data_IF_698338388644
#
_entry.id   IF_698338388644
#
_cell.length_a   1.000
_cell.length_b   1.000
_cell.length_c   1.000
_cell.angle_alpha   90.00
_cell.angle_beta   90.00
_cell.angle_gamma   90.00
#
_symmetry.space_group_name_H-M   'P 1'
#
loop_
_entity.id
_entity.type
_entity.pdbx_description
1 polymer ?
#
# COMPACT_ATOMS: atom_id res chain seq x y z
N UNK A 1 -10.49 -30.11 55.69
CA UNK A 1 -9.60 -29.05 56.31
C UNK A 1 -9.35 -29.00 54.31
N UNK A 2 -9.01 -28.02 53.24
CA UNK A 2 -9.19 -28.23 52.19
C UNK A 2 -8.29 -26.98 52.03
N UNK A 3 -6.85 -27.35 51.85
CA UNK A 3 -5.77 -26.34 51.71
C UNK A 3 -5.80 -25.82 49.96
N UNK A 4 -6.09 -24.58 50.11
CA UNK A 4 -6.13 -24.12 48.31
C UNK A 4 -4.25 -23.77 48.65
N UNK A 5 -3.83 -23.98 47.32
CA UNK A 5 -2.91 -23.98 46.71
C UNK A 5 -2.94 -22.69 45.71
N UNK A 6 -1.92 -21.73 45.54
CA UNK A 6 -1.77 -20.18 44.92
C UNK A 6 -1.55 -20.42 43.67
N UNK A 7 -2.42 -20.24 42.41
CA UNK A 7 -2.51 -20.08 41.00
C UNK A 7 -1.20 -18.86 41.00
N UNK A 8 0.17 -18.94 40.86
CA UNK A 8 1.03 -18.37 40.66
C UNK A 8 0.86 -17.71 38.97
N UNK A 9 0.06 -16.85 38.98
CA UNK A 9 0.44 -15.97 37.38
C UNK A 9 1.53 -15.18 36.95
N UNK A 10 2.25 -16.15 36.25
CA UNK A 10 2.85 -16.14 35.45
C UNK A 10 2.59 -14.66 34.62
N UNK A 11 3.34 -13.59 34.78
CA UNK A 11 3.05 -12.83 34.17
C UNK A 11 4.19 -12.51 33.01
N UNK A 12 3.26 -12.82 31.56
CA UNK A 12 4.55 -12.98 30.64
C UNK A 12 4.52 -10.90 30.32
N UNK A 13 5.43 -10.61 30.44
CA UNK A 13 6.67 -9.44 30.24
C UNK A 13 6.61 -9.34 28.74
N UNK A 14 5.51 -8.66 27.71
CA UNK A 14 5.88 -8.51 26.51
C UNK A 14 6.81 -7.91 26.55
N UNK A 15 7.95 -8.07 25.94
CA UNK A 15 9.21 -7.66 25.21
C UNK A 15 8.72 -6.68 24.18
N UNK A 16 8.60 -5.71 24.10
CA UNK A 16 8.21 -4.72 22.94
C UNK A 16 9.66 -4.80 22.15
N UNK A 17 9.82 -5.83 21.08
CA UNK A 17 10.85 -5.56 20.29
C UNK A 17 11.33 -4.03 19.60
N UNK A 18 12.08 -2.93 20.07
CA UNK A 18 12.35 -2.22 19.71
C UNK A 18 12.65 -2.15 18.21
N UNK A 19 11.79 -1.98 17.21
CA UNK A 19 12.49 -1.66 15.72
C UNK A 19 13.86 -1.16 15.86
N UNK A 20 14.60 -2.15 14.79
CA UNK A 20 16.15 -1.75 14.44
C UNK A 20 15.70 -0.69 13.44
N UNK A 21 15.47 -0.96 12.38
CA UNK A 21 15.68 -0.38 11.11
C UNK A 21 16.48 1.07 11.23
N UNK A 22 17.35 1.48 10.39
CA UNK A 22 17.55 2.72 10.46
C UNK A 22 17.32 3.46 9.45
N UNK A 23 16.62 5.03 10.00
CA UNK A 23 16.00 5.47 8.91
C UNK A 23 16.75 6.45 7.97
N UNK A 24 17.81 7.07 9.32
CA UNK A 24 19.11 7.87 8.38
C UNK A 24 20.19 7.13 8.32
N UNK A 25 20.44 6.93 6.99
CA UNK A 25 21.85 5.72 6.40
C UNK A 25 22.35 5.98 5.35
N UNK A 26 23.10 7.52 5.08
CA UNK A 26 22.86 8.30 3.75
C UNK A 26 24.44 7.21 3.17
N UNK A 27 24.42 6.72 2.18
CA UNK A 27 25.07 6.09 0.74
C UNK A 27 25.57 7.02 -0.06
N UNK A 28 26.55 7.28 -0.95
CA UNK A 28 27.10 7.92 -1.71
C UNK A 28 26.43 7.60 -2.94
N UNK A 29 25.64 6.63 -3.37
CA UNK A 29 24.81 6.19 -4.40
C UNK A 29 23.50 6.45 -4.24
N UNK A 30 22.88 6.72 -3.00
CA UNK A 30 21.54 7.24 -2.53
C UNK A 30 21.44 8.99 -2.42
N UNK A 31 20.10 9.70 -2.84
CA UNK A 31 19.63 10.78 -2.47
C UNK A 31 18.99 11.16 -1.56
N UNK A 32 19.08 11.90 -1.14
CA UNK A 32 17.58 12.50 0.04
C UNK A 32 16.45 12.67 -0.93
N UNK A 33 15.61 11.95 -0.74
CA UNK A 33 14.09 12.06 -1.45
C UNK A 33 13.57 13.21 -1.37
N UNK A 34 13.23 14.31 -0.12
CA UNK A 34 13.51 15.61 0.07
C UNK A 34 14.26 16.35 -1.04
N UNK A 35 14.92 16.21 -1.02
CA UNK A 35 15.50 17.08 -2.08
C UNK A 35 15.67 16.99 -3.45
N UNK A 36 14.84 16.09 -4.01
CA UNK A 36 14.63 15.81 -5.62
C UNK A 36 13.29 16.83 -5.49
N UNK A 37 13.40 17.86 -6.27
CA UNK A 37 12.25 18.17 -6.78
C UNK A 37 11.29 18.14 -7.43
N UNK A 38 11.08 16.82 -7.95
CA UNK A 38 10.03 16.12 -8.60
C UNK A 38 8.85 15.48 -7.65
N UNK A 39 9.58 15.04 -6.38
CA UNK A 39 9.32 14.10 -5.70
C UNK A 39 8.55 14.77 -4.31
N UNK A 40 9.12 16.41 -4.06
CA UNK A 40 9.06 17.20 -2.72
C UNK A 40 7.38 17.67 -2.89
N UNK A 41 6.54 17.37 -4.04
CA UNK A 41 5.18 18.45 -3.94
C UNK A 41 4.17 17.22 -3.27
N UNK A 42 4.75 15.70 -3.64
CA UNK A 42 3.79 15.06 -2.54
C UNK A 42 4.78 14.39 -1.52
N UNK A 43 5.64 14.28 -1.06
CA UNK A 43 6.49 14.04 0.00
C UNK A 43 5.86 14.91 1.32
N UNK A 44 5.89 16.55 0.72
CA UNK A 44 5.18 17.47 1.85
C UNK A 44 4.02 17.21 2.43
N UNK A 45 3.68 16.61 1.61
CA UNK A 45 1.73 16.01 1.96
C UNK A 45 1.63 14.53 2.21
N UNK A 46 2.57 13.58 2.83
CA UNK A 46 2.41 12.38 2.89
C UNK A 46 3.80 12.56 3.96
N UNK A 47 3.28 11.03 4.71
CA UNK A 47 3.94 10.60 5.60
C UNK A 47 5.24 8.76 5.39
N UNK A 48 6.00 8.34 5.72
CA UNK A 48 6.21 7.18 5.45
C UNK A 48 5.70 5.58 6.62
N UNK A 49 4.99 4.74 6.06
CA UNK A 49 5.07 3.74 6.64
C UNK A 49 5.93 2.63 6.22
N UNK A 50 6.97 2.37 6.69
CA UNK A 50 8.03 1.48 6.40
C UNK A 50 7.77 0.30 7.85
N UNK A 51 8.02 -0.70 7.80
CA UNK A 51 8.45 -2.07 8.15
C UNK A 51 9.94 -2.16 8.60
N UNK A 52 10.11 -2.45 9.70
CA UNK A 52 11.23 -3.53 10.22
C UNK A 52 11.19 -4.86 9.48
N UNK A 53 12.34 -5.14 8.49
CA UNK A 53 12.53 -5.94 8.01
C UNK A 53 12.68 -7.48 8.97
N UNK A 54 13.22 -7.14 10.41
CA UNK A 54 13.70 -8.06 11.09
C UNK A 54 12.89 -8.30 12.55
N UNK A 55 12.05 -7.56 12.37
CA UNK A 55 10.62 -7.46 13.08
C UNK A 55 9.92 -8.80 12.69
N UNK A 56 8.56 -8.45 13.57
CA UNK A 56 7.40 -9.75 13.69
C UNK A 56 6.41 -9.30 11.96
N UNK A 57 5.53 -10.30 11.60
CA UNK A 57 4.95 -10.31 10.48
C UNK A 57 3.87 -9.22 11.09
N UNK A 58 4.19 -7.83 9.50
CA UNK A 58 2.89 -6.70 9.68
C UNK A 58 3.06 -5.63 10.91
N UNK A 59 4.26 -6.05 11.21
CA UNK A 59 4.76 -4.55 11.36
C UNK A 59 4.78 -3.41 11.16
N UNK A 60 4.94 -2.17 11.76
CA UNK A 60 5.09 -0.64 10.34
C UNK A 60 5.54 0.18 11.76
N UNK A 61 6.09 1.36 10.90
CA UNK A 61 6.82 2.52 11.93
C UNK A 61 6.46 3.52 10.73
N UNK A 62 6.03 4.94 11.88
CA UNK A 62 5.71 5.97 10.74
C UNK A 62 6.98 7.04 10.83
N UNK A 63 7.21 7.73 10.42
CA UNK A 63 8.45 8.23 9.62
C UNK A 63 7.95 9.45 8.89
N UNK A 64 8.22 10.99 9.36
CA UNK A 64 8.38 12.11 8.54
C UNK A 64 6.80 12.33 9.08
N UNK A 65 6.08 12.35 10.03
CA UNK A 65 4.57 12.51 10.45
C UNK A 65 4.16 13.85 10.09
N UNK A 66 4.58 15.10 10.15
CA UNK A 66 5.13 16.28 9.87
C UNK A 66 5.18 16.62 8.34
N UNK A 67 5.90 15.48 7.55
CA UNK A 67 6.37 15.57 6.13
C UNK A 67 7.86 16.40 5.94
N UNK A 68 8.17 15.98 6.93
CA UNK A 68 9.77 16.46 6.91
C UNK A 68 10.49 15.34 6.35
N UNK A 69 11.06 15.04 5.45
CA UNK A 69 12.05 13.59 4.78
C UNK A 69 13.33 14.37 4.86
N UNK A 70 13.61 15.01 5.47
CA UNK A 70 14.94 15.93 5.14
C UNK A 70 16.24 14.96 5.56
N UNK A 71 15.44 13.96 6.29
CA UNK A 71 17.01 12.79 7.37
C UNK A 71 16.18 11.38 7.41
N UNK A 72 15.53 11.46 5.79
CA UNK A 72 14.59 10.10 5.73
C UNK A 72 15.32 9.59 4.64
N UNK A 73 16.87 8.73 4.80
CA UNK A 73 17.35 8.00 3.46
C UNK A 73 17.96 6.29 4.15
N UNK A 74 17.65 5.68 3.10
CA UNK A 74 18.12 3.93 3.54
C UNK A 74 17.81 3.62 2.23
N UNK A 75 18.61 2.51 2.22
CA UNK A 75 18.98 1.05 1.79
C UNK A 75 17.24 0.85 1.28
N UNK A 76 16.17 1.03 1.70
CA UNK A 76 14.86 0.90 1.40
C UNK A 76 14.01 1.68 0.82
N UNK A 77 14.75 2.97 0.82
CA UNK A 77 13.93 4.14 0.95
C UNK A 77 14.66 5.64 0.36
N UNK A 78 15.35 6.11 -0.94
CA UNK A 78 15.80 6.76 -1.12
C UNK A 78 15.85 6.99 -2.76
N UNK A 79 16.32 7.72 -3.39
CA UNK A 79 16.61 8.42 -4.95
C UNK A 79 17.87 7.84 -4.85
N UNK A 80 17.56 6.98 -6.50
CA UNK A 80 18.76 6.56 -6.51
C UNK A 80 19.65 7.20 -7.60
N UNK A 81 21.02 7.58 -7.48
CA UNK A 81 21.41 8.78 -8.12
C UNK A 81 21.52 8.64 -9.85
N UNK A 82 21.54 7.41 -9.97
CA UNK A 82 21.97 7.18 -11.36
C UNK A 82 20.77 7.34 -12.75
N UNK A 83 19.35 7.43 -12.36
CA UNK A 83 18.01 7.66 -12.78
C UNK A 83 17.26 8.85 -12.39
N UNK A 84 17.68 9.38 -11.37
CA UNK A 84 16.35 9.64 -9.98
C UNK A 84 15.75 9.22 -9.85
N UNK A 85 15.36 8.00 -9.86
CA UNK A 85 14.28 7.51 -9.31
C UNK A 85 14.01 7.57 -7.69
N UNK A 86 12.45 7.10 -7.16
CA UNK A 86 12.23 7.43 -5.77
C UNK A 86 12.22 5.30 -5.93
N UNK A 87 13.28 5.00 -4.70
CA UNK A 87 12.98 4.07 -4.62
C UNK A 87 12.42 3.59 -3.95
N UNK A 88 11.59 2.36 -3.68
CA UNK A 88 10.90 1.42 -2.67
C UNK A 88 11.43 -0.04 -2.53
N UNK A 89 12.17 -0.36 -1.54
CA UNK A 89 12.43 -2.11 -1.22
C UNK A 89 11.75 -2.33 0.38
N UNK A 90 11.68 -3.52 0.27
CA UNK A 90 10.60 -4.46 1.63
C UNK A 90 10.87 -5.94 1.40
N UNK A 91 11.84 -6.18 2.48
CA UNK A 91 11.87 -7.94 2.68
C UNK A 91 11.13 -8.22 3.32
N UNK A 92 10.55 -9.52 3.08
CA UNK A 92 9.57 -10.83 3.77
C UNK A 92 7.82 -10.58 3.49
N UNK A 93 6.99 -10.88 4.65
CA UNK A 93 5.97 -11.00 4.03
C UNK A 93 4.83 -10.41 4.99
N UNK A 94 4.06 -9.93 4.59
CA UNK A 94 3.09 -8.36 4.74
C UNK A 94 3.79 -7.78 5.44
N UNK A 95 4.97 -7.35 5.36
CA UNK A 95 5.68 -6.14 5.33
C UNK A 95 5.88 -4.77 4.33
N UNK A 96 5.91 -3.65 4.28
CA UNK A 96 5.51 -2.67 3.83
C UNK A 96 6.43 -1.39 3.51
N UNK A 97 6.79 -0.64 2.65
CA UNK A 97 7.80 0.79 2.84
C UNK A 97 6.32 1.35 2.18
N UNK A 98 6.26 2.09 2.02
CA UNK A 98 5.01 3.18 1.44
C UNK A 98 4.90 5.04 1.71
N UNK A 99 5.13 5.80 1.37
CA UNK A 99 4.46 6.62 1.26
C UNK A 99 2.91 6.81 1.60
N UNK A 100 2.24 7.74 2.69
CA UNK A 100 0.75 7.57 3.01
C UNK A 100 0.44 9.27 2.64
N UNK A 101 -0.01 9.20 1.56
CA UNK A 101 -0.49 11.11 1.59
C UNK A 101 -1.88 11.26 2.82
N UNK A 102 -1.36 12.54 3.48
CA UNK A 102 -1.97 12.62 4.73
C UNK A 102 -3.63 12.95 4.62
N UNK A 103 -3.67 13.78 3.50
CA UNK A 103 -5.57 14.34 3.24
C UNK A 103 -6.31 12.47 2.73
N UNK A 104 -6.96 12.91 4.04
CA UNK A 104 -8.13 11.79 4.04
C UNK A 104 -9.34 12.33 3.14
N UNK A 105 -9.96 12.20 2.24
CA UNK A 105 -10.87 12.84 1.17
C UNK A 105 -12.17 11.77 1.29
N UNK A 106 -13.43 12.71 1.08
CA UNK A 106 -14.23 11.82 0.50
C UNK A 106 -13.88 11.42 -1.05
N UNK A 107 -14.77 10.90 -1.86
CA UNK A 107 -15.06 9.59 -2.81
C UNK A 107 -16.52 10.40 -3.10
N UNK A 108 -16.89 11.05 -3.10
CA UNK A 108 -18.19 10.60 -3.56
C UNK A 108 -19.02 12.45 -3.62
N UNK A 109 -18.37 13.58 -3.13
CA UNK A 109 -18.26 14.85 -3.66
C UNK A 109 -18.57 14.89 -4.72
N UNK A 110 -19.41 15.53 -5.39
CA UNK A 110 -19.69 16.30 -7.18
C UNK A 110 -18.41 16.80 -7.46
N UNK A 111 -17.59 16.95 -8.45
CA UNK A 111 -16.65 17.99 -9.19
C UNK A 111 -15.56 18.15 -8.44
N UNK A 112 -15.53 17.32 -7.54
CA UNK A 112 -13.94 17.05 -6.77
C UNK A 112 -13.38 16.00 -6.99
N UNK A 113 -11.87 15.72 -7.53
CA UNK A 113 -11.43 14.78 -7.77
C UNK A 113 -9.87 14.67 -7.13
N UNK A 114 -9.87 13.32 -7.09
CA UNK A 114 -8.21 13.05 -6.05
C UNK A 114 -7.40 12.18 -7.22
N UNK A 115 -6.42 12.90 -7.59
CA UNK A 115 -5.39 11.92 -8.36
C UNK A 115 -4.35 11.46 -8.15
N UNK A 116 -3.87 10.39 -7.80
CA UNK A 116 -2.59 10.18 -8.09
C UNK A 116 -1.90 9.65 -9.25
N UNK A 117 -0.93 10.07 -9.51
CA UNK A 117 -0.16 10.03 -11.16
C UNK A 117 1.49 9.30 -10.58
N UNK A 118 1.53 8.36 -11.29
CA UNK A 118 2.95 7.60 -11.33
C UNK A 118 3.49 6.79 -13.09
N UNK A 119 4.71 7.06 -12.80
CA UNK A 119 5.19 6.37 -13.92
C UNK A 119 6.39 5.51 -12.78
N UNK A 120 6.01 4.12 -12.61
CA UNK A 120 7.10 3.65 -11.99
C UNK A 120 7.58 1.95 -12.53
N UNK A 121 8.64 1.60 -12.10
CA UNK A 121 8.98 0.13 -12.79
C UNK A 121 9.06 -1.07 -11.57
N UNK A 122 8.66 -2.10 -11.55
CA UNK A 122 8.98 -3.09 -10.77
C UNK A 122 10.40 -3.55 -11.24
N UNK A 123 11.39 -3.89 -9.99
CA UNK A 123 12.65 -4.52 -10.50
C UNK A 123 12.48 -5.96 -10.14
N UNK A 124 12.60 -6.79 -11.30
CA UNK A 124 12.87 -8.82 -10.88
C UNK A 124 11.90 -9.23 -10.11
N UNK A 125 10.40 -8.97 -10.37
CA UNK A 125 9.01 -9.30 -9.26
C UNK A 125 9.40 -10.32 -9.30
N UNK A 126 9.38 -11.10 -10.43
CA UNK A 126 9.74 -12.55 -10.22
C UNK A 126 10.49 -13.06 -9.69
N UNK A 127 11.61 -12.74 -9.76
CA UNK A 127 12.71 -13.30 -9.04
C UNK A 127 12.37 -12.92 -7.16
N UNK A 128 12.29 -11.83 -7.33
CA UNK A 128 11.24 -11.45 -5.71
C UNK A 128 10.31 -12.65 -4.80
N UNK A 129 9.76 -13.35 -5.90
CA UNK A 129 9.14 -14.73 -5.58
C UNK A 129 9.55 -16.25 -5.18
N UNK A 130 10.77 -16.29 -5.86
CA UNK A 130 11.44 -17.36 -6.03
C UNK A 130 11.18 -18.42 -5.52
N UNK A 131 11.19 -18.04 -4.41
CA UNK A 131 11.35 -18.83 -3.22
C UNK A 131 10.07 -18.58 -2.10
N UNK A 132 8.82 -17.68 -2.36
CA UNK A 132 7.84 -17.26 -1.66
C UNK A 132 7.04 -19.19 -1.26
N UNK A 133 7.04 -19.02 -0.02
CA UNK A 133 6.04 -20.64 0.35
C UNK A 133 4.40 -20.12 0.25
N UNK A 134 4.01 -19.07 -0.31
CA UNK A 134 2.23 -18.81 0.07
C UNK A 134 2.05 -18.33 -1.38
N UNK A 135 0.28 -18.81 -1.27
CA UNK A 135 0.19 -18.47 -2.69
C UNK A 135 -0.63 -17.52 -2.94
N UNK A 136 -0.26 -16.30 -2.39
CA UNK A 136 -1.12 -15.20 -2.79
C UNK A 136 -0.11 -14.39 -4.09
N UNK A 137 1.24 -14.37 -3.80
CA UNK A 137 2.36 -14.08 -4.89
C UNK A 137 1.92 -12.97 -5.35
N UNK A 138 2.09 -11.68 -4.36
CA UNK A 138 1.40 -9.86 -5.30
C UNK A 138 2.50 -9.46 -4.54
N UNK A 139 2.77 -8.21 -5.42
CA UNK A 139 3.16 -7.46 -4.97
C UNK A 139 2.71 -5.80 -4.91
N UNK A 140 2.10 -4.82 -4.01
CA UNK A 140 1.02 -4.40 -3.92
C UNK A 140 2.18 -2.67 -4.46
N UNK A 141 1.67 -1.88 -5.22
CA UNK A 141 2.48 -0.38 -5.89
C UNK A 141 1.82 0.56 -5.35
N UNK A 142 0.48 0.45 -5.34
CA UNK A 142 -0.69 1.83 -5.39
C UNK A 142 -2.02 1.18 -4.89
N UNK A 143 -2.25 1.92 -3.70
CA UNK A 143 -3.49 2.09 -3.41
C UNK A 143 -4.75 2.85 -2.74
N UNK A 144 -5.43 2.73 -2.45
CA UNK A 144 -6.69 3.13 -2.24
C UNK A 144 -7.34 2.83 -0.91
N UNK A 145 -7.04 3.23 0.12
CA UNK A 145 -6.90 3.36 1.46
C UNK A 145 -8.17 3.87 2.28
N UNK A 146 -9.23 3.09 3.41
CA UNK A 146 -10.52 4.20 4.01
C UNK A 146 -9.13 4.28 5.33
N UNK A 147 -9.56 5.36 5.61
CA UNK A 147 -9.20 6.25 7.14
C UNK A 147 -10.53 5.33 8.23
N UNK A 148 -11.92 5.57 7.31
CA UNK A 148 -12.99 5.72 8.42
C UNK A 148 -13.64 6.43 7.93
N UNK A 149 -14.82 6.52 8.75
CA UNK A 149 -16.05 7.45 8.55
C UNK A 149 -15.97 8.63 8.81
N UNK A 150 -13.94 8.95 10.16
CA UNK A 150 -13.87 10.48 10.48
C UNK A 150 -12.57 10.03 10.24
N UNK A 151 -11.99 11.21 10.77
CA UNK A 151 -9.82 11.44 10.35
C UNK A 151 -9.50 10.95 11.81
N UNK A 152 -10.32 10.52 12.89
CA UNK A 152 -9.69 9.35 14.03
C UNK A 152 -9.83 8.40 13.66
N UNK A 153 -10.72 7.82 12.86
CA UNK A 153 -10.88 6.28 11.69
C UNK A 153 -11.65 5.65 12.46
N UNK A 154 -12.70 6.38 13.13
CA UNK A 154 -13.98 4.99 13.42
C UNK A 154 -14.31 4.71 12.58
N UNK A 155 -14.74 3.24 12.44
CA UNK A 155 -15.36 2.12 11.62
C UNK A 155 -14.94 1.59 10.64
N UNK A 156 -13.07 2.35 10.64
CA UNK A 156 -12.30 1.78 9.43
C UNK A 156 -12.49 0.38 8.90
N UNK A 157 -12.64 -0.05 7.54
CA UNK A 157 -12.64 -1.33 7.27
C UNK A 157 -10.81 -1.93 7.17
N UNK A 158 -11.02 -2.83 7.83
CA UNK A 158 -9.52 -3.23 7.30
C UNK A 158 -9.27 -3.80 5.95
N UNK A 159 -9.65 -3.46 4.74
CA UNK A 159 -9.54 -3.70 3.94
C UNK A 159 -9.55 -2.40 2.90
N UNK A 160 -8.60 -2.22 1.56
CA UNK A 160 -8.69 -0.83 0.62
C UNK A 160 -9.36 -0.58 0.44
N UNK A 161 -9.83 0.47 -0.98
CA UNK A 161 -10.88 0.04 -1.46
C UNK A 161 -10.19 -0.58 -3.14
N UNK A 162 -8.65 -0.27 -2.85
CA UNK A 162 -8.03 -0.33 -4.44
C UNK A 162 -6.76 -0.82 -3.74
N UNK A 163 -6.26 -1.56 -4.71
CA UNK A 163 -4.99 -2.31 -5.00
C UNK A 163 -4.77 -2.32 -6.46
N UNK A 164 -3.38 -1.75 -6.69
CA UNK A 164 -2.63 -1.77 -7.83
C UNK A 164 -1.32 -2.62 -7.30
N UNK A 165 -1.67 -4.22 -7.82
CA UNK A 165 -0.44 -5.18 -7.72
C UNK A 165 0.09 -5.45 -8.96
N UNK A 166 1.14 -6.28 -9.03
CA UNK A 166 2.00 -7.03 -10.08
C UNK A 166 1.35 -8.42 -9.33
N UNK A 167 1.29 -9.76 -9.75
CA UNK A 167 1.06 -11.09 -9.26
C UNK A 167 1.50 -11.70 -10.41
N UNK A 168 2.06 -12.64 -9.47
CA UNK A 168 2.93 -13.99 -10.27
C UNK A 168 2.05 -15.06 -11.12
N UNK A 169 0.66 -14.87 -10.67
CA UNK A 169 -0.18 -15.74 -11.35
C UNK A 169 -1.46 -15.73 -10.89
N UNK A 170 -2.67 -15.12 -11.93
CA UNK A 170 -4.11 -15.20 -11.46
C UNK A 170 -4.82 -15.70 -12.26
N UNK A 171 -5.52 -16.95 -11.86
CA UNK A 171 -6.32 -17.59 -12.90
C UNK A 171 -5.88 -17.52 -13.93
N UNK A 172 -4.63 -18.69 -14.48
CA UNK A 172 -3.76 -18.75 -15.78
C UNK A 172 -3.32 -17.50 -16.32
N UNK A 173 -3.24 -16.86 -15.95
CA UNK A 173 -2.59 -15.69 -16.13
C UNK A 173 -1.45 -14.92 -15.47
N UNK A 174 -0.07 -15.11 -16.33
CA UNK A 174 0.86 -14.67 -15.70
C UNK A 174 1.71 -13.47 -15.60
N UNK A 175 2.51 -13.23 -14.55
CA UNK A 175 3.04 -11.84 -14.63
C UNK A 175 2.99 -10.20 -14.91
N UNK A 176 1.16 -10.31 -14.73
CA UNK A 176 0.37 -9.52 -14.83
C UNK A 176 0.06 -8.46 -14.03
N UNK A 177 -0.07 -7.00 -14.25
CA UNK A 177 -0.38 -5.71 -13.40
C UNK A 177 -1.81 -5.77 -13.41
N UNK A 178 -2.77 -6.06 -11.92
CA UNK A 178 -4.36 -6.47 -11.69
C UNK A 178 -4.28 -4.75 -11.15
N UNK A 179 -5.46 -4.32 -11.19
CA UNK A 179 -6.56 -3.31 -9.84
C UNK A 179 -7.42 -4.42 -9.52
N UNK A 180 -6.91 -4.50 -7.96
CA UNK A 180 -8.14 -5.20 -7.34
C UNK A 180 -8.90 -4.55 -6.10
N UNK A 181 -10.01 -4.38 -6.70
CA UNK A 181 -11.21 -3.93 -6.00
C UNK A 181 -12.17 -4.32 -4.93
N UNK A 182 -12.52 -3.65 -3.83
CA UNK A 182 -12.73 -4.43 -2.91
C UNK A 182 -14.61 -3.82 -3.46
N UNK A 183 -15.19 -4.49 -3.52
CA UNK A 183 -16.95 -4.30 -4.39
C UNK A 183 -17.78 -4.13 -3.44
N UNK A 184 -17.99 -3.66 -2.01
CA UNK A 184 -18.77 -3.59 -0.93
C UNK A 184 -17.88 -2.98 0.28
N UNK A 185 -18.95 -2.36 1.11
CA UNK A 185 -18.13 -1.76 2.63
C UNK A 185 -18.62 -2.72 3.57
N UNK A 186 -18.31 -3.86 2.91
CA UNK A 186 -18.09 -5.37 4.21
C UNK A 186 -16.94 -5.73 4.81
N UNK A 187 -16.67 -5.45 5.92
CA UNK A 187 -15.63 -6.40 7.17
C UNK A 187 -16.15 -7.70 7.10
N UNK A 188 -14.76 -8.33 5.96
CA UNK A 188 -15.38 -9.93 5.77
C UNK A 188 -13.87 -10.62 6.36
N UNK A 189 -13.10 -10.57 7.19
CA UNK A 189 -12.06 -11.01 7.97
C UNK A 189 -11.77 -10.51 9.46
N UNK A 190 -11.70 -11.22 10.51
CA UNK A 190 -10.88 -10.41 11.58
C UNK A 190 -12.36 -10.59 12.22
N UNK A 191 -12.34 -10.26 13.97
CA UNK A 191 -12.81 -10.58 15.00
C UNK A 191 -14.35 -9.57 14.51
N UNK A 192 -14.02 -8.43 13.78
CA UNK A 192 -15.33 -7.29 13.31
C UNK A 192 -15.67 -7.79 11.95
N UNK A 193 -15.44 -8.64 11.55
CA UNK A 193 -15.73 -8.94 10.19
C UNK A 193 -16.72 -10.31 10.77
N UNK A 194 -17.02 -10.98 11.94
CA UNK A 194 -17.12 -12.34 11.89
C UNK A 194 -18.52 -12.72 12.12
N UNK A 195 -19.40 -11.70 12.39
CA UNK A 195 -20.84 -11.82 11.74
C UNK A 195 -20.72 -11.65 10.23
N UNK A 196 -20.29 -11.32 9.21
CA UNK A 196 -20.41 -11.24 8.11
C UNK A 196 -19.52 -12.27 7.32
N UNK A 197 -19.05 -13.02 7.53
CA UNK A 197 -17.71 -14.01 7.19
C UNK A 197 -18.73 -15.10 6.10
N UNK A 198 -19.40 -15.75 6.90
CA UNK A 198 -20.27 -16.24 5.59
C UNK A 198 -21.48 -16.28 4.81
N UNK A 199 -21.47 -14.17 4.86
CA UNK A 199 -22.39 -13.76 3.65
C UNK A 199 -21.52 -14.05 2.18
N UNK A 200 -22.52 -14.24 1.58
CA UNK A 200 -22.18 -14.78 -0.01
C UNK A 200 -21.19 -13.45 -0.61
N UNK A 201 -21.70 -11.95 0.25
CA UNK A 201 -20.88 -10.70 -0.19
C UNK A 201 -19.33 -10.60 0.29
N UNK A 202 -18.99 -11.46 1.13
CA UNK A 202 -17.75 -11.69 1.94
C UNK A 202 -16.80 -12.64 1.04
N UNK A 203 -17.41 -13.58 0.07
CA UNK A 203 -16.47 -14.94 -0.81
C UNK A 203 -15.59 -13.73 -1.83
N UNK A 204 -14.40 -13.85 -1.99
CA UNK A 204 -13.52 -13.44 -2.54
C UNK A 204 -13.99 -13.16 -3.90
N UNK A 205 -15.16 -13.67 -4.72
CA UNK A 205 -15.45 -13.19 -6.03
C UNK A 205 -16.83 -12.38 -5.99
N UNK A 206 -17.04 -11.98 -4.41
CA UNK A 206 -18.30 -10.76 -4.75
C UNK A 206 -17.57 -10.26 -3.91
N UNK A 207 -16.72 -10.16 -3.25
CA UNK A 207 -16.15 -8.70 -2.14
C UNK A 207 -15.00 -8.29 -3.46
N UNK A 208 -14.49 -8.79 -4.18
CA UNK A 208 -13.19 -8.02 -5.10
C UNK A 208 -13.79 -8.04 -6.14
N UNK A 209 -13.49 -7.05 -7.42
CA UNK A 209 -13.50 -6.85 -8.42
C UNK A 209 -11.73 -7.10 -9.01
N UNK A 210 -11.48 -7.75 -10.17
CA UNK A 210 -9.91 -7.31 -10.61
C UNK A 210 -10.28 -7.31 -12.11
N UNK A 211 -9.83 -6.33 -12.47
CA UNK A 211 -9.34 -5.60 -14.00
C UNK A 211 -7.59 -5.98 -14.03
N UNK A 212 -7.94 -6.92 -15.12
CA UNK A 212 -6.40 -6.67 -16.02
C UNK A 212 -6.14 -5.60 -16.25
N UNK A 213 -4.49 -4.78 -16.00
CA UNK A 213 -4.13 -3.92 -16.37
C UNK A 213 -2.85 -4.34 -17.41
N UNK A 214 -2.46 -5.30 -17.32
CA UNK A 214 -1.86 -5.77 -18.53
C UNK A 214 -0.70 -6.24 -18.38
N UNK A 215 0.46 -6.74 -19.36
CA UNK A 215 1.60 -8.05 -19.20
C UNK A 215 2.85 -7.11 -18.49
N UNK A 216 3.70 -7.44 -17.81
CA UNK A 216 4.59 -6.86 -17.13
C UNK A 216 5.84 -6.83 -18.07
N UNK A 217 6.74 -6.24 -18.32
CA UNK A 217 7.93 -6.01 -19.33
C UNK A 217 8.61 -5.43 -18.93
N UNK A 218 9.68 -6.11 -18.47
CA UNK A 218 11.10 -5.87 -18.24
C UNK A 218 11.59 -4.52 -18.91
N UNK A 219 12.32 -3.82 -17.88
CA UNK A 219 12.76 -2.68 -18.05
C UNK A 219 11.90 -1.38 -18.59
N UNK A 220 10.64 -1.89 -18.98
CA UNK A 220 9.65 -1.14 -18.81
C UNK A 220 8.96 -0.05 -17.85
N UNK A 221 9.01 1.22 -17.74
CA UNK A 221 7.88 1.71 -17.14
C UNK A 221 6.69 1.84 -17.23
N UNK A 222 5.63 1.37 -16.23
CA UNK A 222 4.17 1.59 -16.24
C UNK A 222 3.52 2.80 -15.72
N UNK A 223 2.80 3.50 -17.19
CA UNK A 223 2.16 4.94 -16.46
C UNK A 223 0.79 4.32 -15.81
N UNK A 224 0.30 5.04 -14.72
CA UNK A 224 -0.79 4.81 -13.94
C UNK A 224 -1.16 6.06 -13.48
N UNK A 225 -2.71 6.40 -13.62
CA UNK A 225 -3.32 6.91 -13.33
C UNK A 225 -4.43 7.00 -12.41
N UNK A 226 -4.45 7.03 -10.84
CA UNK A 226 -5.54 6.32 -10.12
C UNK A 226 -6.43 8.34 -9.42
N UNK A 227 -7.48 8.26 -10.16
CA UNK A 227 -8.66 9.16 -9.77
C UNK A 227 -10.01 9.04 -9.23
N UNK A 228 -9.74 9.35 -7.82
CA UNK A 228 -10.94 9.26 -7.02
C UNK A 228 -11.83 10.29 -6.82
N UNK A 229 -13.44 10.43 -6.92
CA UNK A 229 -14.31 11.48 -7.07
C UNK A 229 -15.59 11.46 -7.68
N UNK A 230 -16.48 11.90 -7.40
CA UNK A 230 -17.65 12.13 -7.60
C UNK A 230 -18.61 10.37 -7.83
N UNK A 231 -18.07 9.80 -6.98
CA UNK A 231 -18.42 8.29 -6.40
C UNK A 231 -17.98 7.51 -7.23
N UNK A 232 -16.90 7.87 -8.14
CA UNK A 232 -15.70 7.04 -9.15
C UNK A 232 -14.66 7.09 -8.51
N UNK A 233 -13.94 5.30 -9.32
CA UNK A 233 -13.00 4.95 -9.16
C UNK A 233 -12.41 5.01 -10.91
N UNK A 234 -11.31 5.79 -11.14
CA UNK A 234 -11.34 5.55 -12.43
C UNK A 234 -9.59 5.40 -12.82
N UNK A 235 -9.04 4.62 -13.47
CA UNK A 235 -7.28 4.38 -13.72
C UNK A 235 -6.97 4.50 -15.06
N UNK A 236 -6.20 4.86 -15.30
CA UNK A 236 -6.03 4.90 -16.87
C UNK A 236 -4.52 3.93 -16.77
N UNK A 237 -3.63 2.91 -18.00
CA UNK A 237 -2.56 2.72 -18.02
C UNK A 237 -2.73 3.00 -19.42
N UNK A 238 -1.37 3.39 -19.12
CA UNK A 238 -0.54 4.47 -20.86
C UNK A 238 -1.72 5.15 -21.38
N UNK A 239 -2.11 6.36 -20.45
CA UNK A 239 -3.31 6.85 -21.12
C UNK A 239 -4.69 6.66 -21.75
N UNK A 240 -4.42 5.34 -20.82
CA UNK A 240 -6.12 4.32 -21.72
C UNK A 240 -6.60 4.07 -20.43
N UNK A 241 -8.11 4.23 -20.67
CA UNK A 241 -9.14 4.07 -19.63
C UNK A 241 -9.02 2.17 -19.36
N UNK A 242 -8.67 2.30 -18.46
CA UNK A 242 -8.93 0.47 -18.07
C UNK A 242 -10.24 0.18 -17.21
N UNK A 243 -9.86 1.07 -16.82
CA UNK A 243 -11.00 1.08 -15.31
C UNK A 243 -11.68 2.49 -15.06
N UNK A 244 -13.68 2.12 -15.04
CA UNK A 244 -14.31 3.33 -14.47
C UNK A 244 -15.47 2.56 -13.71
N UNK A 245 -14.87 2.63 -12.22
CA UNK A 245 -15.50 1.67 -11.39
C UNK A 245 -16.68 2.50 -10.55
N UNK A 246 -17.85 1.99 -10.80
CA UNK A 246 -18.69 2.90 -9.57
C UNK A 246 -18.13 2.63 -7.91
N UNK A 247 -18.04 3.71 -7.27
CA UNK A 247 -17.70 3.21 -5.45
C UNK A 247 -18.75 4.24 -4.45
N UNK A 248 -20.10 3.98 -4.97
CA UNK A 248 -21.10 4.90 -4.49
C UNK A 248 -20.87 4.23 -3.09
N UNK A 249 -21.37 2.75 -2.91
CA UNK A 249 -21.16 1.98 -1.68
C UNK A 249 -19.90 2.44 -1.15
N UNK A 250 -19.03 2.97 -1.30
CA UNK A 250 -17.97 3.67 -0.22
C UNK A 250 -18.27 5.12 0.04
N UNK A 251 -18.99 5.79 -0.45
CA UNK A 251 -19.36 7.31 0.78
C UNK A 251 -18.94 7.51 1.87
N UNK A 252 -19.81 6.61 2.84
CA UNK A 252 -19.65 6.71 4.01
C UNK A 252 -17.50 7.48 4.33
N UNK A 253 -16.75 6.24 3.60
CA UNK A 253 -15.33 6.35 4.27
C UNK A 253 -14.54 7.12 3.38
N UNK A 254 -13.92 8.13 4.65
CA UNK A 254 -12.82 8.85 4.07
C UNK A 254 -11.79 8.04 3.94
N UNK A 255 -11.22 8.64 2.51
CA UNK A 255 -9.98 7.79 1.88
C UNK A 255 -9.03 8.25 1.74
N UNK A 256 -7.70 7.04 1.40
CA UNK A 256 -6.54 8.34 1.07
C UNK A 256 -5.58 7.35 0.24
N UNK A 257 -4.37 8.08 -0.30
CA UNK A 257 -3.55 7.25 -1.44
C UNK A 257 -2.27 7.03 -0.37
N UNK A 258 -1.58 5.48 -0.89
CA UNK A 258 -0.52 4.96 -0.76
C UNK A 258 0.36 4.78 -2.07
N UNK A 259 0.90 4.53 -2.03
CA UNK A 259 2.56 3.99 -3.19
C UNK A 259 3.78 3.67 -2.84
N UNK A 260 4.23 2.55 -3.42
CA UNK A 260 5.64 1.90 -2.64
C UNK A 260 5.63 0.56 -3.05
N UNK A 261 5.91 -0.25 -1.92
CA UNK A 261 5.79 -1.81 -2.14
C UNK A 261 5.22 -2.27 -0.67
N UNK A 262 4.34 -2.90 -1.23
CA UNK A 262 3.91 -4.07 0.35
C UNK A 262 3.58 -5.55 -0.51
N UNK A 263 4.54 -6.09 0.52
CA UNK A 263 4.73 -7.63 0.15
C UNK A 263 3.20 -8.64 0.68
N UNK A 264 2.92 -9.51 -0.46
CA UNK A 264 2.12 -10.30 -0.34
C UNK A 264 2.85 -11.62 -0.87
N UNK A 265 4.19 -11.91 -0.34
CA UNK A 265 4.86 -12.86 -0.80
C UNK A 265 6.01 -13.05 0.16
N UNK A 266 6.32 -14.57 0.22
CA UNK A 266 7.56 -14.48 1.33
C UNK A 266 8.95 -14.73 1.09
N UNK A 267 9.87 -14.47 1.81
CA UNK A 267 11.47 -15.18 1.14
C UNK A 267 12.10 -14.63 0.07
N UNK A 268 12.03 -13.17 0.50
CA UNK A 268 12.37 -12.38 -0.85
C UNK A 268 12.25 -10.84 -0.70
N UNK A 269 12.76 -9.92 -1.09
CA UNK A 269 12.23 -8.66 -0.90
C UNK A 269 12.21 -7.96 -2.76
N UNK A 270 10.55 -7.16 -2.41
CA UNK A 270 10.22 -6.68 -3.48
C UNK A 270 11.45 -5.26 -3.78
N UNK A 271 11.36 -4.33 -5.01
CA UNK A 271 11.74 -3.33 -5.50
C UNK A 271 10.56 -2.50 -6.54
N UNK A 272 10.86 -1.51 -6.27
CA UNK A 272 10.41 -0.72 -7.37
C UNK A 272 10.91 0.78 -7.40
N UNK A 273 11.08 1.26 -8.59
CA UNK A 273 12.11 2.55 -8.73
C UNK A 273 10.26 3.70 -9.58
N UNK A 274 10.62 4.86 -9.02
CA UNK A 274 9.37 5.21 -9.45
C UNK A 274 9.79 6.73 -10.08
N UNK A 275 9.51 6.63 -11.12
CA UNK A 275 10.68 8.00 -11.30
C UNK A 275 9.20 9.09 -11.91
N UNK A 276 8.20 8.92 -11.55
CA UNK A 276 7.12 9.50 -10.93
C UNK A 276 6.22 9.61 -10.01
N UNK A 277 6.07 9.90 -9.43
CA UNK A 277 4.84 10.02 -8.48
C UNK A 277 3.96 11.95 -8.08
N UNK A 278 3.21 11.86 -8.16
CA UNK A 278 2.72 13.02 -7.46
C UNK A 278 0.98 13.13 -7.17
N UNK A 279 0.48 13.64 -6.61
CA UNK A 279 -0.67 13.67 -5.50
C UNK A 279 -1.14 15.26 -6.06
N UNK A 280 -2.35 15.06 -6.64
CA UNK A 280 -3.51 16.66 -6.74
C UNK A 280 -5.05 16.28 -6.12
N UNK A 281 -5.33 17.32 -6.30
CA UNK A 281 -6.66 17.56 -5.98
C UNK A 281 -7.15 18.58 -6.95
N UNK A 282 -8.47 17.84 -7.80
CA UNK A 282 -8.49 19.18 -8.96
C UNK A 282 -10.67 19.20 -8.17
N UNK A 283 -10.72 20.51 -8.41
CA UNK A 283 -12.04 21.21 -8.22
C UNK A 283 -12.56 21.39 -9.88
N UNK A 284 -13.88 20.79 -10.56
CA UNK A 284 -14.61 21.41 -11.77
C UNK A 284 -15.60 22.10 -11.17
#
# INVERSE_FOLDING_TARGET
MIVKLPLLFAAMLSTSAIADITIYEPNPDYGVPNESPQFSAILSQSKLQISDPQAGKGNQIQVAEDSDFSQVVNRYFHINKDNQALVFKMSGDHRRNEIRVHKNFRTDLPNTFYRLSTEFMPIEPEASMAHSDISQNEITYLQVHNKGTNDAGDNNIPHPLLRVVWKQEANGVKGHYWAIIKANALICKGERGKANINNPECKAENAYKHYDLGQYVAGKPLNIDIVTGNSKLAIWVDDKQAVNHDISYWQPFLSYYKAGVYNQFSHGESHAEFSKLTFTKEVK
#
